data_IF_382204575320
#
_entry.id   IF_382204575320
#
_cell.length_a   1.000
_cell.length_b   1.000
_cell.length_c   1.000
_cell.angle_alpha   90.00
_cell.angle_beta   90.00
_cell.angle_gamma   90.00
#
_symmetry.space_group_name_H-M   'P 1'
#
loop_
_entity.id
_entity.type
_entity.pdbx_description
1 polymer ?
#
# COMPACT_ATOMS: atom_id res chain seq x y z
N UNK A 1 -14.74 -4.09 -11.59
CA UNK A 1 -14.24 -2.06 -11.52
C UNK A 1 -12.89 -2.65 -12.40
N UNK A 2 -13.19 -1.47 -12.97
CA UNK A 2 -11.89 -1.36 -14.06
C UNK A 2 -11.24 0.01 -13.80
N UNK A 3 -10.11 0.00 -13.20
CA UNK A 3 -8.72 0.75 -13.26
C UNK A 3 -8.23 1.27 -14.18
N UNK A 4 -7.60 2.94 -13.90
CA UNK A 4 -7.33 3.28 -15.43
C UNK A 4 -5.16 3.63 -14.68
N UNK A 5 -5.17 2.03 -14.92
CA UNK A 5 -3.65 1.64 -14.00
C UNK A 5 -2.53 1.70 -15.22
N UNK A 6 -2.68 3.19 -16.12
CA UNK A 6 -1.19 3.16 -16.50
C UNK A 6 -0.45 4.67 -16.49
N UNK A 7 1.03 4.48 -16.72
CA UNK A 7 1.41 5.75 -16.45
C UNK A 7 2.53 5.94 -17.88
N UNK A 8 3.56 6.34 -17.78
CA UNK A 8 4.62 6.69 -19.35
C UNK A 8 5.95 6.48 -18.61
N UNK A 9 6.66 6.10 -19.48
CA UNK A 9 8.25 6.08 -19.08
C UNK A 9 8.75 7.26 -18.74
N UNK A 10 8.33 8.11 -19.48
CA UNK A 10 8.35 9.96 -18.57
C UNK A 10 8.24 10.56 -17.99
N UNK A 11 6.76 9.84 -17.27
CA UNK A 11 6.90 10.61 -15.92
C UNK A 11 7.05 9.59 -15.31
N UNK A 12 7.50 8.59 -15.00
CA UNK A 12 8.48 7.50 -14.35
C UNK A 12 9.98 8.68 -13.98
N UNK A 13 10.39 8.94 -15.49
CA UNK A 13 11.58 9.50 -15.26
C UNK A 13 11.53 10.60 -14.17
N UNK A 14 10.77 11.40 -14.63
CA UNK A 14 10.60 12.94 -14.04
C UNK A 14 10.47 12.78 -12.69
N UNK A 15 10.60 11.95 -11.95
CA UNK A 15 10.16 11.79 -10.55
C UNK A 15 11.70 10.72 -9.69
N UNK A 16 12.65 11.30 -10.58
CA UNK A 16 13.66 10.36 -10.48
C UNK A 16 14.01 8.98 -9.46
N UNK A 17 13.88 7.96 -10.28
CA UNK A 17 13.26 6.57 -9.93
C UNK A 17 15.10 6.36 -9.56
N UNK A 18 14.84 5.27 -8.97
CA UNK A 18 16.51 5.07 -8.63
C UNK A 18 17.07 3.81 -9.93
N UNK A 19 18.57 3.94 -9.61
CA UNK A 19 18.97 3.56 -11.08
C UNK A 19 19.08 2.23 -11.58
N UNK A 20 18.50 1.35 -10.25
CA UNK A 20 18.76 0.05 -10.63
C UNK A 20 16.99 -0.42 -10.88
N UNK A 21 16.18 -0.34 -10.11
CA UNK A 21 14.78 0.16 -10.95
C UNK A 21 14.60 0.20 -12.10
N UNK A 22 15.13 1.41 -12.50
CA UNK A 22 15.19 2.19 -13.78
C UNK A 22 15.82 1.47 -15.00
N UNK A 23 16.36 0.81 -14.51
CA UNK A 23 17.81 -0.03 -15.85
C UNK A 23 16.78 -1.59 -15.51
N UNK A 24 16.22 -2.38 -14.75
CA UNK A 24 15.57 -2.87 -14.72
C UNK A 24 14.07 -2.90 -15.54
N UNK A 25 13.43 -2.02 -15.66
CA UNK A 25 12.62 -1.57 -16.45
C UNK A 25 12.53 -1.27 -17.68
N UNK A 26 13.08 -0.74 -17.96
CA UNK A 26 13.58 -0.63 -19.47
C UNK A 26 14.35 -1.87 -20.41
N UNK A 27 15.19 -2.64 -19.29
CA UNK A 27 15.63 -4.04 -20.26
C UNK A 27 14.14 -4.50 -20.36
N UNK A 28 13.35 -4.85 -19.77
CA UNK A 28 12.22 -5.45 -19.55
C UNK A 28 11.15 -5.11 -20.63
N UNK A 29 11.47 -3.91 -20.79
CA UNK A 29 10.67 -3.65 -22.74
C UNK A 29 11.49 -3.62 -23.21
N UNK A 30 12.40 -3.84 -23.31
CA UNK A 30 13.49 -3.40 -24.61
C UNK A 30 13.88 -2.53 -25.20
N UNK A 31 13.65 -1.53 -24.03
CA UNK A 31 13.92 -0.10 -24.36
C UNK A 31 15.31 0.55 -23.96
N UNK A 32 15.62 1.69 -24.62
CA UNK A 32 16.69 2.15 -24.26
C UNK A 32 16.83 3.68 -23.72
N UNK A 33 15.68 4.25 -23.73
CA UNK A 33 15.23 5.38 -23.47
C UNK A 33 13.98 5.82 -22.99
N UNK A 34 13.64 6.88 -22.58
CA UNK A 34 11.91 7.34 -21.80
C UNK A 34 10.78 7.96 -23.41
N UNK A 35 9.93 7.08 -23.22
CA UNK A 35 8.89 7.62 -24.32
C UNK A 35 7.35 8.00 -23.32
N UNK A 36 6.43 8.38 -24.51
CA UNK A 36 5.12 8.93 -23.62
C UNK A 36 4.53 7.10 -24.31
N UNK A 37 4.84 6.32 -24.22
CA UNK A 37 3.87 4.99 -24.55
C UNK A 37 3.29 4.54 -23.18
N UNK A 38 1.72 4.56 -23.59
CA UNK A 38 0.96 3.83 -22.19
C UNK A 38 1.68 2.79 -21.44
N UNK A 39 2.04 2.80 -20.46
CA UNK A 39 2.81 1.91 -19.84
C UNK A 39 1.93 1.21 -18.58
N UNK A 40 1.34 -0.16 -18.43
CA UNK A 40 -0.08 -0.18 -17.59
C UNK A 40 1.10 -1.12 -16.33
N UNK A 41 0.39 -0.68 -15.12
CA UNK A 41 1.17 -0.91 -13.47
C UNK A 41 1.61 -2.71 -13.82
N UNK A 42 0.95 -3.58 -14.14
CA UNK A 42 1.08 -4.69 -14.39
C UNK A 42 2.23 -5.40 -14.53
N UNK A 43 2.61 -4.13 -16.12
CA UNK A 43 3.93 -4.85 -16.79
C UNK A 43 5.29 -4.06 -15.67
N UNK A 44 5.23 -3.12 -14.58
CA UNK A 44 5.58 -2.74 -13.78
C UNK A 44 5.94 -3.34 -13.07
N UNK A 45 4.83 -4.47 -12.24
CA UNK A 45 5.11 -4.99 -11.31
C UNK A 45 5.29 -6.87 -11.75
N UNK A 46 5.21 -7.01 -12.96
CA UNK A 46 6.02 -8.34 -13.32
C UNK A 46 7.62 -8.03 -13.53
N UNK A 47 8.13 -6.80 -13.99
CA UNK A 47 9.29 -6.12 -14.48
C UNK A 47 10.47 -6.06 -12.82
N UNK A 48 9.61 -5.27 -11.88
CA UNK A 48 10.43 -4.66 -10.92
C UNK A 48 9.53 -4.90 -9.35
N UNK A 49 8.35 -5.88 -9.73
CA UNK A 49 7.80 -5.96 -8.17
C UNK A 49 6.93 -5.16 -7.32
N UNK A 50 6.62 -5.66 -6.46
CA UNK A 50 5.17 -4.62 -5.51
C UNK A 50 5.94 -3.60 -5.16
N UNK A 51 7.28 -3.08 -4.54
CA UNK A 51 7.88 -2.01 -4.13
C UNK A 51 7.97 -0.84 -5.09
N UNK A 52 8.75 -1.10 -6.19
CA UNK A 52 8.47 -0.38 -6.98
C UNK A 52 7.43 0.12 -7.86
N UNK A 53 6.27 -0.71 -8.18
CA UNK A 53 5.01 -0.40 -8.38
C UNK A 53 4.14 0.53 -7.66
N UNK A 54 4.04 0.56 -6.01
CA UNK A 54 3.87 1.07 -5.43
C UNK A 54 4.33 2.61 -5.47
N UNK A 55 5.53 2.28 -5.54
CA UNK A 55 6.69 3.53 -5.84
C UNK A 55 5.90 4.84 -6.50
N UNK A 56 5.63 3.98 -7.81
CA UNK A 56 5.16 4.60 -9.71
C UNK A 56 4.01 4.95 -9.03
N UNK A 57 2.97 4.28 -8.65
CA UNK A 57 1.76 4.65 -8.16
C UNK A 57 1.67 5.83 -7.22
N UNK A 58 2.16 6.32 -6.44
CA UNK A 58 2.30 6.96 -5.87
C UNK A 58 2.95 8.43 -6.02
N UNK A 59 3.96 8.39 -6.92
CA UNK A 59 4.89 9.53 -7.28
C UNK A 59 4.08 9.81 -8.93
N UNK A 60 3.47 9.09 -9.82
CA UNK A 60 2.84 9.63 -11.11
C UNK A 60 1.34 9.77 -10.69
N UNK A 61 0.54 9.57 -9.23
CA UNK A 61 -0.91 9.83 -9.47
C UNK A 61 -1.55 8.90 -10.42
N UNK A 62 -0.95 7.72 -11.15
CA UNK A 62 -1.47 7.59 -12.02
C UNK A 62 -3.37 6.84 -12.21
N UNK A 63 -3.17 6.49 -10.43
CA UNK A 63 -4.91 5.82 -10.32
C UNK A 63 -5.11 6.35 -8.64
N UNK A 64 -5.80 7.22 -8.54
CA UNK A 64 -5.84 7.20 -7.22
C UNK A 64 -7.06 6.59 -6.45
N UNK A 65 -7.45 5.91 -7.60
CA UNK A 65 -9.08 5.33 -7.17
C UNK A 65 -8.24 3.67 -6.30
N UNK A 66 -7.67 3.32 -7.16
CA UNK A 66 -6.45 2.29 -7.09
C UNK A 66 -5.92 2.73 -6.07
N UNK A 67 -5.26 3.33 -5.54
CA UNK A 67 -4.12 3.65 -4.86
C UNK A 67 -5.10 3.34 -3.37
N UNK A 68 -5.97 4.12 -3.30
CA UNK A 68 -7.48 4.20 -2.32
C UNK A 68 -7.25 2.92 -1.66
N UNK A 69 -8.71 2.17 -2.57
CA UNK A 69 -8.52 0.93 -2.57
C UNK A 69 -7.92 -0.02 -1.97
N UNK A 70 -6.56 0.15 -2.84
CA UNK A 70 -5.51 -0.61 -2.04
C UNK A 70 -5.01 -0.57 -0.87
N UNK A 71 -4.98 0.58 -0.54
CA UNK A 71 -4.59 0.63 0.64
C UNK A 71 -5.80 0.98 1.70
N UNK A 72 -7.02 1.03 1.70
CA UNK A 72 -7.76 -0.06 2.54
C UNK A 72 -8.02 -1.39 2.24
N UNK A 73 -7.98 -1.90 1.47
CA UNK A 73 -7.68 -3.46 1.61
C UNK A 73 -6.39 -3.72 2.17
N UNK A 74 -5.17 -3.28 2.28
CA UNK A 74 -4.13 -3.22 2.99
C UNK A 74 -4.19 -3.24 4.55
N UNK A 75 -4.88 -2.15 5.15
CA UNK A 75 -5.42 -1.98 6.66
C UNK A 75 -6.71 -3.01 7.04
N UNK A 76 -7.36 -3.23 6.11
CA UNK A 76 -8.41 -3.75 6.63
C UNK A 76 -7.78 -5.56 7.10
N UNK A 77 -6.93 -6.02 6.04
CA UNK A 77 -6.12 -7.34 6.61
C UNK A 77 -5.64 -7.28 8.08
N UNK A 78 -5.23 -5.94 8.82
CA UNK A 78 -4.30 -6.04 10.07
C UNK A 78 -5.86 -5.01 10.77
N UNK A 79 -6.95 -4.83 10.72
CA UNK A 79 -8.12 -4.55 11.10
C UNK A 79 -8.29 -5.03 12.79
N UNK A 80 -8.71 -6.55 12.28
CA UNK A 80 -8.70 -7.24 13.45
C UNK A 80 -7.95 -7.45 14.88
N UNK A 81 -6.68 -6.90 14.53
CA UNK A 81 -5.73 -6.61 15.68
C UNK A 81 -6.46 -5.59 16.35
N UNK A 82 -6.69 -4.41 15.63
CA UNK A 82 -6.70 -3.46 16.26
C UNK A 82 -8.33 -3.53 17.09
N UNK A 83 -9.10 -4.51 16.58
CA UNK A 83 -10.43 -4.46 17.36
C UNK A 83 -10.29 -5.27 18.42
N UNK A 84 -9.18 -6.25 18.59
CA UNK A 84 -9.42 -7.31 19.65
C UNK A 84 -9.06 -6.64 20.83
N UNK A 85 -8.50 -5.56 20.43
CA UNK A 85 -7.85 -4.54 21.84
C UNK A 85 -9.01 -3.55 22.02
N UNK A 86 -9.58 -3.13 21.26
CA UNK A 86 -10.56 -2.06 21.17
C UNK A 86 -11.89 -2.29 20.38
N UNK A 87 -12.87 -3.07 20.97
CA UNK A 87 -14.03 -3.47 19.99
C UNK A 87 -14.76 -2.66 19.62
N UNK A 88 -15.24 -2.08 20.88
CA UNK A 88 -15.98 -0.20 20.35
C UNK A 88 -15.65 1.02 19.77
N UNK A 89 -14.77 0.98 19.72
CA UNK A 89 -14.06 2.08 18.32
C UNK A 89 -13.63 1.47 16.79
N UNK A 90 -15.22 2.42 16.03
CA UNK A 90 -14.99 2.29 14.90
C UNK A 90 -14.20 3.16 14.07
N UNK A 91 -13.43 4.11 14.30
CA UNK A 91 -13.06 5.06 13.76
C UNK A 91 -11.91 4.21 12.54
N UNK A 92 -10.82 3.42 12.47
CA UNK A 92 -10.27 2.82 11.68
C UNK A 92 -11.04 1.81 10.84
N UNK A 93 -12.21 1.36 10.82
CA UNK A 93 -13.58 0.85 10.12
C UNK A 93 -13.52 1.49 9.64
N UNK A 94 -14.38 2.54 10.02
CA UNK A 94 -14.87 4.16 9.16
C UNK A 94 -13.96 4.29 8.42
N UNK A 95 -13.30 4.86 8.56
CA UNK A 95 -11.53 5.48 7.73
C UNK A 95 -11.54 4.50 6.35
N UNK A 96 -11.85 3.13 6.71
CA UNK A 96 -11.53 1.90 5.53
C UNK A 96 -13.10 2.01 4.79
N UNK A 97 -13.91 1.86 5.54
CA UNK A 97 -15.39 2.50 4.46
C UNK A 97 -15.07 3.89 3.89
N UNK A 98 -14.96 4.49 4.42
CA UNK A 98 -14.87 6.05 3.80
C UNK A 98 -13.95 5.65 2.29
N UNK A 99 -12.70 4.91 2.77
CA UNK A 99 -11.20 5.06 1.71
C UNK A 99 -12.14 4.16 0.63
N UNK A 100 -12.97 3.32 0.98
CA UNK A 100 -13.84 2.40 -0.55
C UNK A 100 -14.78 3.25 -0.88
N UNK A 101 -14.99 4.22 -0.37
CA UNK A 101 -16.13 5.12 -1.01
C UNK A 101 -15.99 6.03 -2.06
N UNK A 102 -16.53 5.41 -3.19
CA UNK A 102 -16.28 6.65 -4.29
C UNK A 102 -16.92 7.81 -4.11
N UNK A 103 -18.20 8.01 -3.75
CA UNK A 103 -18.84 9.23 -3.62
C UNK A 103 -18.51 9.76 -2.55
N UNK A 104 -17.54 9.62 -1.44
CA UNK A 104 -17.09 10.05 -0.67
C UNK A 104 -15.97 11.30 -1.13
N UNK A 105 -16.25 12.48 -0.30
CA UNK A 105 -15.50 13.80 -0.77
C UNK A 105 -14.28 13.66 -0.43
N UNK A 106 -13.01 14.38 -0.96
CA UNK A 106 -11.68 14.64 -0.25
C UNK A 106 -11.25 15.20 1.38
N UNK A 107 -12.94 15.49 1.82
CA UNK A 107 -13.17 16.49 3.05
C UNK A 107 -13.54 15.33 4.18
N UNK A 108 -14.26 14.19 3.12
CA UNK A 108 -14.59 13.19 4.39
C UNK A 108 -13.70 12.11 4.22
N UNK A 109 -12.38 11.70 3.58
CA UNK A 109 -11.94 11.03 3.71
C UNK A 109 -10.61 11.37 4.37
N UNK A 110 -10.13 12.69 4.36
CA UNK A 110 -9.16 13.18 5.86
C UNK A 110 -9.90 12.93 6.57
N UNK A 111 -11.01 13.67 6.95
CA UNK A 111 -11.04 13.88 8.44
C UNK A 111 -11.69 12.44 8.89
N UNK A 112 -11.50 11.09 8.01
CA UNK A 112 -11.81 9.74 8.22
C UNK A 112 -10.48 9.29 8.97
N UNK A 113 -9.30 10.08 7.84
CA UNK A 113 -8.23 9.33 8.31
C UNK A 113 -7.63 9.77 9.59
N UNK A 114 -7.77 11.20 9.96
CA UNK A 114 -7.22 12.07 10.93
C UNK A 114 -8.14 11.15 11.78
N UNK A 115 -9.19 10.90 12.05
CA UNK A 115 -10.00 10.42 12.96
C UNK A 115 -9.16 8.58 13.64
N UNK A 116 -9.05 8.08 12.56
CA UNK A 116 -8.11 6.59 12.32
C UNK A 116 -6.61 6.61 12.78
N UNK A 117 -5.98 7.76 12.58
CA UNK A 117 -4.60 8.22 13.39
C UNK A 117 -4.36 8.71 14.51
N UNK A 118 -5.85 9.04 15.28
CA UNK A 118 -6.07 9.38 16.70
C UNK A 118 -6.37 8.64 17.27
N UNK A 119 -7.32 7.45 17.13
CA UNK A 119 -7.53 6.29 17.49
C UNK A 119 -6.40 5.22 17.61
N UNK A 120 -5.47 5.64 16.48
CA UNK A 120 -4.35 4.52 16.65
C UNK A 120 -2.81 5.14 17.65
N UNK A 121 -2.91 6.60 17.79
CA UNK A 121 -1.91 7.14 18.50
C UNK A 121 -2.28 6.54 20.07
N UNK A 122 -3.67 7.14 20.15
CA UNK A 122 -4.88 6.06 21.43
C UNK A 122 -3.58 4.81 21.81
N UNK A 123 -4.35 4.25 20.85
CA UNK A 123 -4.08 3.08 21.25
C UNK A 123 -2.54 2.84 21.69
N UNK A 124 -1.67 3.21 21.19
CA UNK A 124 -0.12 3.30 21.07
C UNK A 124 0.63 4.06 22.23
N UNK A 125 -0.27 5.04 23.13
CA UNK A 125 -0.53 5.72 24.52
C UNK A 125 -0.04 4.23 25.12
N UNK A 126 -1.57 3.78 25.28
CA UNK A 126 -1.84 2.79 26.62
C UNK A 126 -0.76 1.27 26.12
N UNK A 127 -0.24 1.41 24.40
CA UNK A 127 0.63 -0.03 24.82
C UNK A 127 2.08 0.26 24.98
N UNK A 128 2.13 1.37 24.98
CA UNK A 128 3.50 1.85 25.31
C UNK A 128 4.48 1.38 26.34
N UNK A 129 3.49 1.52 27.52
CA UNK A 129 4.02 1.04 28.78
C UNK A 129 4.13 -0.55 28.90
N UNK A 130 3.30 -0.91 28.27
CA UNK A 130 3.32 -2.94 27.65
C UNK A 130 3.93 -3.36 26.97
N UNK A 131 4.38 -2.22 25.90
CA UNK A 131 5.35 -2.87 24.85
C UNK A 131 6.40 -2.39 24.88
N UNK A 132 7.31 -1.88 25.81
CA UNK A 132 8.67 -1.80 26.65
C UNK A 132 8.68 -2.68 27.12
N UNK A 133 8.00 -3.72 27.78
CA UNK A 133 8.73 -5.05 28.72
C UNK A 133 8.42 -5.64 27.72
N UNK A 134 7.33 -6.00 26.81
CA UNK A 134 7.16 -7.21 25.85
C UNK A 134 8.38 -7.13 24.38
N UNK A 135 9.14 -5.63 24.57
CA UNK A 135 9.85 -5.48 23.40
C UNK A 135 11.11 -6.21 23.29
N UNK A 136 11.47 -6.22 24.56
CA UNK A 136 12.76 -7.38 25.06
C UNK A 136 12.40 -8.68 24.65
N UNK A 137 11.64 -9.67 24.68
CA UNK A 137 11.21 -10.82 24.48
C UNK A 137 11.07 -10.89 22.99
N UNK A 138 10.47 -9.56 22.33
CA UNK A 138 10.11 -9.74 20.70
C UNK A 138 11.42 -9.75 19.76
N UNK A 139 12.29 -9.49 20.37
CA UNK A 139 13.61 -9.05 19.43
C UNK A 139 13.78 -10.54 18.81
N UNK A 140 14.29 -11.48 20.04
CA UNK A 140 14.59 -13.07 19.68
C UNK A 140 13.60 -13.62 18.86
N UNK A 141 12.09 -13.15 18.86
CA UNK A 141 11.04 -13.94 18.38
C UNK A 141 11.22 -12.98 17.32
N UNK A 142 11.17 -11.80 17.01
CA UNK A 142 11.29 -11.10 15.26
C UNK A 142 12.08 -11.82 14.32
N UNK A 143 13.53 -12.24 14.59
CA UNK A 143 14.73 -12.47 13.61
C UNK A 143 14.39 -13.68 13.41
N UNK A 144 13.67 -14.34 14.09
CA UNK A 144 13.09 -15.63 13.41
C UNK A 144 11.90 -15.84 12.49
N UNK A 145 11.16 -15.04 13.17
CA UNK A 145 9.42 -15.12 12.64
C UNK A 145 9.26 -14.06 12.00
N UNK A 146 9.76 -12.81 11.29
CA UNK A 146 9.72 -11.10 11.25
C UNK A 146 9.79 -11.72 9.72
N UNK A 147 10.78 -12.25 8.95
CA UNK A 147 11.21 -12.21 7.49
C UNK A 147 9.97 -13.19 7.01
N UNK A 148 9.33 -14.48 7.53
CA UNK A 148 8.57 -15.17 7.39
C UNK A 148 7.17 -14.67 7.18
N UNK A 149 6.77 -13.62 7.89
CA UNK A 149 5.80 -13.31 8.13
C UNK A 149 5.32 -12.03 7.24
N UNK A 150 6.57 -11.20 7.13
CA UNK A 150 6.86 -10.05 5.91
C UNK A 150 6.89 -10.41 4.87
N UNK A 151 7.20 -11.76 4.63
CA UNK A 151 7.16 -12.54 2.94
C UNK A 151 5.88 -12.76 2.61
N UNK A 152 5.16 -13.37 3.49
CA UNK A 152 3.82 -13.89 3.53
C UNK A 152 2.80 -13.07 3.17
N UNK A 153 2.95 -11.57 3.91
CA UNK A 153 2.18 -10.33 3.59
C UNK A 153 2.58 -9.68 2.21
N UNK A 154 4.00 -9.75 2.09
CA UNK A 154 4.25 -8.85 0.88
C UNK A 154 3.33 -9.72 -0.38
N UNK A 155 4.17 -10.99 -0.49
CA UNK A 155 3.14 -11.64 -1.33
C UNK A 155 1.34 -11.86 -1.21
N UNK A 156 0.74 -11.39 -0.71
CA UNK A 156 -0.39 -10.99 -0.46
C UNK A 156 -0.66 -10.05 -0.96
N UNK A 157 -0.48 -8.73 -0.73
CA UNK A 157 -0.22 -7.33 -1.06
C UNK A 157 -0.38 -7.48 -2.74
N UNK A 158 0.96 -8.38 -3.01
CA UNK A 158 1.16 -8.73 -4.36
C UNK A 158 0.07 -9.28 -5.37
N UNK A 159 -0.09 -10.16 -4.69
CA UNK A 159 -1.47 -11.00 -5.34
C UNK A 159 -2.84 -10.14 -5.18
N UNK A 160 -3.35 -9.24 -4.07
CA UNK A 160 -4.02 -8.12 -4.70
C UNK A 160 -3.68 -7.38 -5.33
N UNK A 161 -3.02 -6.67 -5.30
CA UNK A 161 -2.44 -5.65 -6.56
C UNK A 161 -3.02 -5.68 -8.08
N UNK A 162 -2.79 -6.91 -8.36
CA UNK A 162 -2.73 -7.99 -9.49
C UNK A 162 -4.01 -8.40 -9.88
N UNK A 163 -5.04 -8.66 -8.93
CA UNK A 163 -6.24 -8.73 -9.10
C UNK A 163 -6.93 -7.53 -9.36
N UNK A 164 -6.57 -6.64 -8.33
CA UNK A 164 -7.14 -4.85 -8.58
C UNK A 164 -7.19 -4.66 -9.99
N UNK A 165 -5.39 -4.82 -10.78
CA UNK A 165 -4.48 -3.88 -11.74
C UNK A 165 -5.46 -4.96 -13.31
N UNK A 166 -5.89 -6.15 -13.14
CA UNK A 166 -6.38 -7.30 -14.15
C UNK A 166 -7.59 -7.44 -14.39
N UNK A 167 -8.33 -6.57 -13.01
CA UNK A 167 -10.34 -6.47 -13.08
C UNK A 167 -11.16 -8.00 -12.42
N UNK A 168 -10.13 -8.78 -11.62
CA UNK A 168 -10.61 -10.34 -11.08
C UNK A 168 -11.03 -9.45 -9.26
N UNK A 169 -10.85 -8.06 -8.45
CA UNK A 169 -11.16 -7.89 -7.59
C UNK A 169 -12.40 -7.35 -7.58
#
# INVERSE_FOLDING_TARGET
MTYTATTTLNAIRAKSPCADGWKKLLAHLGKVQADDEPLHLLTILDSNGLCDTLWVMQQTGCDERLSRHFGAWCADQVLHLFEADRPDDPRPRNAIATARDDDATPGQRAAAGDAAGAAARAAAGDAWAAAWAAWAAAQAAWAAAGSAAGDAAGDAQETQLRKMLTGEA
#
